data_IF_696682971327
#
_entry.id   IF_696682971327
#
_cell.length_a   1.000
_cell.length_b   1.000
_cell.length_c   1.000
_cell.angle_alpha   90.00
_cell.angle_beta   90.00
_cell.angle_gamma   90.00
#
_symmetry.space_group_name_H-M   'P 1'
#
loop_
_entity.id
_entity.type
_entity.pdbx_description
1 polymer ?
#
# COMPACT_ATOMS: atom_id res chain seq x y z
N UNK A 1 -5.92 -7.14 34.33
CA UNK A 1 -6.57 -6.69 35.50
C UNK A 1 -7.72 -5.47 35.55
N UNK A 2 -8.77 -5.49 36.36
CA UNK A 2 -9.97 -5.03 36.09
C UNK A 2 -9.70 -3.39 36.93
N UNK A 3 -10.94 -2.41 37.17
CA UNK A 3 -10.95 -1.53 38.12
C UNK A 3 -10.94 -1.72 38.94
N UNK A 4 -11.12 -2.73 39.61
CA UNK A 4 -11.26 -3.06 41.36
C UNK A 4 -9.56 -3.77 41.76
N UNK A 5 -8.96 -3.93 40.66
CA UNK A 5 -7.51 -4.68 40.48
C UNK A 5 -7.30 -5.92 40.62
N UNK A 6 -8.61 -6.63 40.38
CA UNK A 6 -8.88 -8.09 40.35
C UNK A 6 -7.66 -8.48 38.85
N UNK A 7 -6.84 -10.09 38.77
CA UNK A 7 -7.22 -10.48 37.74
C UNK A 7 -7.77 -10.96 36.62
N UNK A 8 -8.03 -10.97 36.23
CA UNK A 8 -8.91 -11.57 35.24
C UNK A 8 -8.23 -12.68 33.62
N UNK A 9 -6.97 -12.41 33.68
CA UNK A 9 -6.61 -13.67 32.76
C UNK A 9 -4.74 -12.97 32.90
N UNK A 10 -3.71 -14.26 32.45
CA UNK A 10 -2.38 -14.24 32.66
C UNK A 10 -2.13 -13.99 31.47
N UNK A 11 -1.34 -13.02 30.87
CA UNK A 11 -0.61 -12.45 29.32
C UNK A 11 -0.14 -13.62 28.94
N UNK A 12 -0.03 -13.69 27.68
CA UNK A 12 0.90 -14.66 27.16
C UNK A 12 2.56 -14.57 26.48
N UNK A 13 2.29 -12.67 27.48
CA UNK A 13 4.12 -12.48 27.02
C UNK A 13 3.63 -11.18 27.79
N UNK A 14 5.00 -10.55 28.53
CA UNK A 14 5.48 -9.31 29.09
C UNK A 14 5.37 -8.14 28.07
N UNK A 15 5.32 -8.19 27.12
CA UNK A 15 5.09 -7.12 26.10
C UNK A 15 3.69 -7.37 25.42
N UNK A 16 2.64 -6.44 26.02
CA UNK A 16 1.10 -6.52 25.96
C UNK A 16 1.24 -5.05 25.47
N UNK A 17 0.27 -4.60 24.16
CA UNK A 17 0.06 -3.17 24.00
C UNK A 17 -1.08 -3.42 24.36
N UNK A 18 -1.92 -2.13 24.39
CA UNK A 18 -3.48 -1.53 24.79
C UNK A 18 -4.49 -2.09 23.20
N UNK A 19 -5.65 -2.26 24.47
CA UNK A 19 -6.69 -3.09 23.38
C UNK A 19 -7.36 -1.87 22.40
N UNK A 20 -6.99 -2.02 20.84
CA UNK A 20 -7.43 -1.64 19.61
C UNK A 20 -8.51 -2.17 19.07
N UNK A 21 -9.96 -1.81 18.94
CA UNK A 21 -11.04 -2.43 18.13
C UNK A 21 -11.26 -4.14 19.09
N UNK A 22 -11.15 -4.21 20.55
CA UNK A 22 -11.47 -5.49 20.99
C UNK A 22 -10.20 -6.87 21.33
N UNK A 23 -9.46 -6.43 20.39
CA UNK A 23 -7.80 -7.37 20.47
C UNK A 23 -7.01 -6.34 20.96
N UNK A 24 -5.90 -7.02 21.48
CA UNK A 24 -4.40 -6.51 22.07
C UNK A 24 -3.40 -7.38 21.25
N UNK A 25 -2.62 -6.76 20.96
CA UNK A 25 -1.09 -7.07 20.20
C UNK A 25 -0.50 -7.40 21.39
N UNK A 26 0.07 -8.70 21.39
CA UNK A 26 1.29 -8.88 22.44
C UNK A 26 2.92 -9.61 21.37
N UNK A 27 3.72 -9.33 22.07
CA UNK A 27 4.69 -9.65 20.95
C UNK A 27 5.74 -10.95 22.34
N UNK A 28 6.47 -12.08 21.47
CA UNK A 28 7.32 -12.84 21.81
C UNK A 28 8.83 -12.32 21.91
N UNK A 29 9.48 -12.23 22.97
CA UNK A 29 10.98 -11.67 22.62
C UNK A 29 11.35 -12.69 22.16
N UNK A 30 12.29 -12.83 21.56
CA UNK A 30 13.22 -13.92 21.21
C UNK A 30 14.87 -13.58 21.53
N UNK A 31 15.00 -15.01 22.13
CA UNK A 31 15.80 -14.90 22.98
C UNK A 31 17.51 -15.05 22.09
N UNK A 32 17.66 -14.00 22.21
CA UNK A 32 19.10 -14.10 21.49
C UNK A 32 19.04 -12.35 20.62
N UNK A 33 18.53 -11.53 20.45
CA UNK A 33 18.30 -10.24 19.75
C UNK A 33 19.15 -9.03 20.82
N UNK A 34 19.99 -8.71 20.68
CA UNK A 34 20.51 -7.92 21.26
C UNK A 34 20.36 -6.55 20.78
N UNK A 35 19.35 -6.12 21.98
CA UNK A 35 19.17 -4.50 21.60
C UNK A 35 20.23 -3.50 21.04
N UNK A 36 21.29 -3.77 21.06
CA UNK A 36 22.83 -3.19 21.06
C UNK A 36 22.93 -2.82 19.43
N UNK A 37 22.48 -3.56 18.47
CA UNK A 37 22.72 -3.11 17.30
C UNK A 37 21.72 -2.55 16.35
N UNK A 38 20.59 -1.72 17.06
CA UNK A 38 19.46 -1.34 16.68
C UNK A 38 19.60 -0.15 16.21
N UNK A 39 20.89 1.36 16.09
CA UNK A 39 20.74 2.08 15.80
C UNK A 39 21.82 2.23 14.34
N UNK A 40 20.75 1.74 13.55
CA UNK A 40 20.99 1.66 12.13
C UNK A 40 20.83 0.26 11.35
N UNK A 41 19.71 -0.25 11.83
CA UNK A 41 19.47 -1.84 11.05
C UNK A 41 18.09 -1.24 10.31
N UNK A 42 18.79 -0.67 9.49
CA UNK A 42 17.22 -0.78 7.90
C UNK A 42 16.61 -1.94 7.75
N UNK A 43 15.20 -1.85 7.62
CA UNK A 43 14.10 -2.28 6.87
C UNK A 43 14.80 -2.80 5.68
N UNK A 44 15.49 -4.18 5.77
CA UNK A 44 15.19 -4.58 4.63
C UNK A 44 13.89 -5.34 4.38
N UNK A 45 13.02 -5.32 3.24
CA UNK A 45 11.95 -6.02 3.37
C UNK A 45 10.87 -5.31 2.00
N UNK A 46 10.98 -4.71 1.29
CA UNK A 46 9.79 -4.73 0.18
C UNK A 46 9.75 -3.17 -0.08
N UNK A 47 11.08 -2.46 -0.68
CA UNK A 47 11.34 -1.86 -1.53
C UNK A 47 11.52 -2.04 -2.36
N UNK A 48 11.20 -2.69 -3.35
CA UNK A 48 12.03 -3.42 -4.90
C UNK A 48 10.70 -2.44 -5.66
N UNK A 49 11.09 -1.55 -5.89
CA UNK A 49 10.85 -0.75 -7.27
C UNK A 49 10.45 0.96 -6.52
N UNK A 50 11.12 1.88 -6.67
CA UNK A 50 11.28 3.53 -6.69
C UNK A 50 12.06 4.19 -5.52
N UNK A 51 13.02 3.93 -5.38
CA UNK A 51 14.12 4.41 -4.01
C UNK A 51 15.55 4.79 -4.46
N UNK A 52 15.31 5.53 -5.93
CA UNK A 52 16.97 6.01 -5.99
C UNK A 52 17.02 7.09 -7.16
N UNK A 53 15.84 7.75 -7.05
CA UNK A 53 15.68 9.04 -7.94
C UNK A 53 14.52 9.93 -7.13
N UNK A 54 15.28 11.25 -6.11
CA UNK A 54 14.20 12.20 -5.96
C UNK A 54 12.78 12.77 -5.91
N UNK A 55 11.98 11.56 -5.80
CA UNK A 55 10.88 11.81 -6.29
C UNK A 55 10.19 11.41 -4.99
N UNK A 56 9.51 12.70 -4.37
CA UNK A 56 8.21 12.74 -3.19
C UNK A 56 7.27 11.26 -2.45
N UNK A 57 7.68 9.98 -2.03
CA UNK A 57 6.61 8.77 -2.46
C UNK A 57 6.02 9.25 -1.34
N UNK A 58 4.81 8.97 -2.07
CA UNK A 58 3.46 9.30 -1.13
C UNK A 58 3.18 7.76 -0.81
N UNK A 59 3.39 7.83 0.20
CA UNK A 59 3.13 5.50 1.23
C UNK A 59 1.61 5.57 0.95
N UNK A 60 1.03 4.97 0.31
CA UNK A 60 -0.10 4.62 0.57
C UNK A 60 0.37 3.40 1.54
N UNK A 61 -0.06 3.64 3.08
CA UNK A 61 0.74 3.11 3.76
C UNK A 61 0.99 1.43 3.64
N UNK A 62 2.12 0.93 3.47
CA UNK A 62 2.63 -0.31 2.88
C UNK A 62 2.28 -1.56 4.21
N UNK A 63 1.55 -2.47 3.54
CA UNK A 63 1.43 -3.45 4.38
C UNK A 63 2.23 -4.36 4.89
N UNK A 64 3.13 -4.18 5.44
CA UNK A 64 4.24 -4.60 5.48
C UNK A 64 4.64 -5.43 6.79
N UNK A 65 5.53 -6.61 6.37
CA UNK A 65 5.61 -7.11 7.84
C UNK A 65 6.85 -6.69 8.27
N UNK A 66 7.05 -6.32 9.38
CA UNK A 66 8.32 -5.55 10.24
C UNK A 66 9.32 -6.54 11.08
N UNK A 67 8.99 -7.60 10.72
CA UNK A 67 9.60 -8.50 11.73
C UNK A 67 9.36 -9.17 13.17
N UNK A 68 8.29 -8.56 13.44
CA UNK A 68 8.05 -8.76 14.68
C UNK A 68 7.16 -10.13 15.22
N UNK A 69 7.61 -10.94 16.28
CA UNK A 69 6.77 -11.91 16.21
C UNK A 69 5.68 -11.70 17.40
N UNK A 70 4.60 -11.52 16.72
CA UNK A 70 3.01 -10.94 17.48
C UNK A 70 1.88 -12.03 17.40
N UNK A 71 1.43 -11.62 18.31
CA UNK A 71 0.20 -12.33 18.32
C UNK A 71 -1.08 -11.58 18.86
N UNK A 72 -2.29 -11.73 19.12
CA UNK A 72 -3.51 -11.21 19.41
C UNK A 72 -4.11 -11.62 20.22
N UNK A 73 -4.63 -11.58 21.23
CA UNK A 73 -5.75 -11.50 22.01
C UNK A 73 -6.84 -11.13 21.93
N UNK A 74 -7.93 -11.74 22.62
CA UNK A 74 -9.17 -11.06 22.99
C UNK A 74 -9.46 -10.01 24.37
N UNK A 75 -10.31 -9.60 25.09
CA UNK A 75 -11.05 -8.96 26.37
C UNK A 75 -10.31 -9.91 27.52
N UNK A 76 -11.02 -11.55 26.88
CA UNK A 76 -11.49 -12.42 27.80
C UNK A 76 -9.74 -13.09 28.08
N UNK A 77 -8.43 -12.72 27.37
CA UNK A 77 -7.53 -13.35 27.31
C UNK A 77 -7.50 -14.65 26.44
N UNK A 78 -8.01 -14.77 25.97
CA UNK A 78 -8.21 -15.80 24.67
C UNK A 78 -7.07 -15.42 23.89
N UNK A 79 -6.46 -16.50 23.00
CA UNK A 79 -5.33 -16.23 21.92
C UNK A 79 -6.24 -16.38 20.87
N UNK A 80 -6.78 -15.33 20.14
CA UNK A 80 -6.78 -15.25 18.63
C UNK A 80 -6.07 -15.45 17.72
N UNK A 81 -4.79 -15.05 17.73
CA UNK A 81 -3.59 -15.50 16.90
C UNK A 81 -2.36 -15.58 17.42
N UNK A 82 -2.11 -16.86 17.20
CA UNK A 82 -0.66 -17.50 17.98
C UNK A 82 0.58 -16.50 17.63
N UNK A 83 1.64 -15.96 18.13
CA UNK A 83 2.63 -15.41 18.27
C UNK A 83 4.02 -16.69 17.43
N UNK A 84 3.42 -17.89 17.16
CA UNK A 84 4.24 -18.70 17.10
C UNK A 84 4.23 -19.11 15.53
N UNK A 85 3.19 -18.58 15.07
CA UNK A 85 3.10 -18.45 13.58
C UNK A 85 4.53 -18.23 12.83
N UNK A 86 4.93 -18.44 11.66
CA UNK A 86 5.82 -17.81 10.93
C UNK A 86 6.15 -16.27 10.76
N UNK A 87 5.00 -15.47 10.43
CA UNK A 87 4.87 -14.48 10.35
C UNK A 87 3.67 -14.10 10.78
N UNK A 88 3.00 -13.02 11.35
CA UNK A 88 1.93 -12.30 11.41
C UNK A 88 2.17 -10.79 11.12
N UNK A 89 1.68 -10.39 10.04
CA UNK A 89 1.50 -8.88 10.01
C UNK A 89 0.41 -8.03 10.93
N UNK A 90 0.95 -6.65 10.99
CA UNK A 90 0.13 -5.74 12.22
C UNK A 90 -1.53 -5.82 11.60
N UNK A 91 -2.31 -6.10 12.50
CA UNK A 91 -3.74 -5.79 12.41
C UNK A 91 -4.58 -4.63 11.48
N UNK A 92 -5.07 -5.11 10.89
CA UNK A 92 -5.98 -3.79 10.00
C UNK A 92 -7.58 -3.97 10.82
N UNK A 93 -8.34 -3.23 9.98
CA UNK A 93 -9.54 -3.02 10.48
C UNK A 93 -10.02 -4.08 10.18
N UNK A 94 -9.61 -5.26 8.80
CA UNK A 94 -10.39 -6.20 8.53
C UNK A 94 -9.62 -7.68 9.00
N UNK A 95 -8.47 -7.70 9.33
CA UNK A 95 -8.04 -8.90 9.54
C UNK A 95 -6.20 -8.70 9.59
N UNK A 96 -5.80 -10.02 9.42
CA UNK A 96 -4.27 -9.48 9.17
C UNK A 96 -3.85 -10.98 8.31
N UNK A 97 -2.64 -10.77 7.27
CA UNK A 97 -2.05 -11.84 7.09
C UNK A 97 -1.10 -12.83 8.14
N UNK A 98 -1.12 -14.15 7.73
CA UNK A 98 -0.22 -15.12 8.22
C UNK A 98 0.33 -15.76 7.44
N UNK A 99 1.39 -15.83 7.64
CA UNK A 99 2.44 -17.08 7.09
C UNK A 99 2.50 -18.08 8.27
N UNK A 100 2.13 -19.14 7.83
CA UNK A 100 2.65 -20.25 8.80
C UNK A 100 3.03 -21.98 8.10
N UNK A 101 3.73 -22.46 8.24
CA UNK A 101 4.35 -23.69 7.48
C UNK A 101 4.43 -23.31 5.74
N UNK A 102 5.42 -22.05 5.79
CA UNK A 102 5.03 -21.80 4.39
C UNK A 102 3.97 -21.16 3.40
N UNK A 103 2.81 -21.85 4.25
CA UNK A 103 1.77 -20.66 2.77
C UNK A 103 1.33 -19.40 3.86
N UNK A 104 0.62 -18.89 3.13
CA UNK A 104 0.07 -17.27 3.52
C UNK A 104 -1.57 -17.76 3.68
N UNK A 105 -2.09 -16.62 4.36
CA UNK A 105 -3.33 -17.29 4.80
C UNK A 105 -4.11 -15.26 4.66
N UNK A 106 -5.12 -14.77 4.77
CA UNK A 106 -5.91 -13.98 5.87
C UNK A 106 -6.95 -14.36 6.53
N UNK A 107 -6.86 -13.82 7.71
CA UNK A 107 -7.61 -14.18 8.92
C UNK A 107 -8.36 -12.58 9.34
N UNK A 108 -9.46 -13.09 9.55
CA UNK A 108 -10.55 -11.83 10.06
C UNK A 108 -10.26 -11.83 11.42
N UNK A 109 -10.41 -10.75 12.50
CA UNK A 109 -10.16 -10.28 13.19
C UNK A 109 -10.54 -11.40 14.69
N UNK A 110 -11.72 -11.98 14.19
CA UNK A 110 -11.75 -13.31 15.16
C UNK A 110 -10.88 -14.46 14.98
N UNK A 111 -9.76 -14.04 13.91
CA UNK A 111 -8.85 -15.19 13.59
C UNK A 111 -9.71 -16.27 12.71
N UNK A 112 -10.34 -16.18 12.39
CA UNK A 112 -11.03 -17.02 11.17
C UNK A 112 -10.56 -16.75 9.91
N UNK A 113 -10.25 -18.02 8.70
CA UNK A 113 -9.07 -18.05 7.64
C UNK A 113 -10.67 -17.32 6.86
N UNK A 114 -10.17 -16.67 6.01
CA UNK A 114 -11.05 -15.49 4.81
C UNK A 114 -10.62 -16.08 3.50
N UNK A 115 -8.98 -16.08 3.21
CA UNK A 115 -8.27 -16.58 2.17
C UNK A 115 -7.62 -17.72 2.46
N UNK A 116 -7.63 -18.85 1.93
CA UNK A 116 -7.39 -20.31 2.03
C UNK A 116 -5.72 -20.09 1.80
N UNK A 117 -5.17 -20.78 2.50
CA UNK A 117 -3.63 -20.91 2.84
C UNK A 117 -3.28 -21.29 1.56
N UNK A 118 -2.70 -20.69 0.74
CA UNK A 118 -1.86 -20.98 -0.37
C UNK A 118 -0.32 -20.50 -0.47
N UNK A 119 0.64 -20.85 -1.27
CA UNK A 119 1.97 -20.63 -2.16
C UNK A 119 2.08 -19.19 -2.59
N UNK A 120 1.88 -17.65 -1.74
CA UNK A 120 1.73 -16.79 -1.81
C UNK A 120 2.59 -16.10 -1.35
N UNK A 121 2.74 -14.90 -2.30
CA UNK A 121 3.70 -13.78 -1.80
C UNK A 121 2.66 -12.60 -1.63
N UNK A 122 2.49 -11.82 0.11
CA UNK A 122 1.54 -10.77 0.31
C UNK A 122 2.16 -9.44 -0.33
N UNK A 123 1.85 -8.76 -0.96
CA UNK A 123 1.78 -7.24 -1.56
C UNK A 123 0.83 -6.34 -1.05
N UNK A 124 0.64 -5.25 -1.47
CA UNK A 124 -0.18 -4.16 -1.08
C UNK A 124 -1.75 -4.72 -0.71
N UNK A 125 -2.23 -3.54 0.54
CA UNK A 125 -3.18 -3.99 1.05
C UNK A 125 -3.82 -2.52 0.90
N UNK A 126 -4.91 -2.24 0.06
CA UNK A 126 -6.20 -1.14 -0.01
C UNK A 126 -6.59 -1.43 1.50
N UNK A 127 -6.86 -0.61 2.36
CA UNK A 127 -7.33 -0.68 3.29
C UNK A 127 -8.77 -0.08 3.99
N UNK A 128 -8.94 0.63 3.07
CA UNK A 128 -10.26 1.27 2.46
C UNK A 128 -11.34 0.26 2.24
N UNK A 129 -10.86 -0.02 1.35
CA UNK A 129 -11.65 -0.93 0.28
C UNK A 129 -11.82 -2.67 0.82
N UNK A 130 -10.43 -2.57 1.79
CA UNK A 130 -10.42 -4.60 2.07
C UNK A 130 -10.05 -5.12 1.11
N UNK A 131 -8.98 -4.82 -0.14
CA UNK A 131 -8.74 -5.45 -1.46
C UNK A 131 -6.85 -5.80 -0.92
N UNK A 132 -6.75 -6.90 -0.88
CA UNK A 132 -5.30 -7.65 -0.52
C UNK A 132 -4.80 -8.19 -2.39
N UNK A 133 -4.18 -7.43 -2.40
CA UNK A 133 -2.88 -8.29 -3.57
C UNK A 133 -2.02 -9.11 -3.44
N UNK A 134 -2.45 -10.13 -3.54
CA UNK A 134 -1.25 -11.19 -3.63
C UNK A 134 -0.84 -11.80 -4.96
N UNK A 135 0.20 -12.43 -5.03
CA UNK A 135 1.58 -13.01 -5.44
C UNK A 135 1.24 -14.37 -5.95
N UNK A 136 0.94 -15.66 -6.73
CA UNK A 136 0.68 -16.77 -6.77
C UNK A 136 2.51 -16.87 -7.28
N UNK A 137 3.17 -17.83 -6.38
CA UNK A 137 4.16 -18.11 -6.51
C UNK A 137 4.65 -19.13 -7.56
N UNK A 138 3.94 -19.72 -7.81
CA UNK A 138 3.31 -20.90 -8.75
C UNK A 138 3.47 -20.57 -10.03
N UNK A 139 2.47 -19.58 -10.45
CA UNK A 139 2.74 -18.57 -11.89
C UNK A 139 3.36 -16.91 -11.94
N UNK A 140 4.16 -17.03 -10.74
CA UNK A 140 4.89 -15.45 -10.67
C UNK A 140 3.52 -14.16 -11.08
N UNK A 141 2.89 -14.41 -11.42
CA UNK A 141 1.92 -13.55 -11.16
C UNK A 141 0.73 -12.93 -10.48
N UNK A 142 0.43 -11.50 -9.97
CA UNK A 142 -0.60 -11.03 -9.23
C UNK A 142 -1.96 -11.00 -9.55
N UNK A 143 -2.37 -11.21 -8.46
CA UNK A 143 -4.08 -10.77 -8.41
C UNK A 143 -4.40 -10.05 -7.30
N UNK A 144 -6.03 -10.13 -7.10
CA UNK A 144 -6.36 -9.04 -5.99
C UNK A 144 -7.60 -10.09 -5.26
N UNK A 145 -7.95 -10.34 -4.16
CA UNK A 145 -8.93 -10.67 -3.32
C UNK A 145 -9.44 -9.45 -2.20
N UNK A 146 -10.86 -9.36 -2.07
CA UNK A 146 -11.67 -9.07 -1.31
C UNK A 146 -11.09 -9.85 0.11
N UNK A 147 -10.48 -9.12 1.39
CA UNK A 147 -10.59 -9.71 2.70
C UNK A 147 -11.88 -9.80 3.57
N UNK A 148 -12.85 -9.14 3.16
CA UNK A 148 -14.15 -9.51 3.83
C UNK A 148 -15.07 -10.85 3.45
N UNK A 149 -14.70 -11.01 1.59
CA UNK A 149 -15.64 -12.51 1.40
C UNK A 149 -14.44 -13.36 1.08
N UNK A 150 -13.28 -13.22 1.14
CA UNK A 150 -12.26 -14.22 0.68
C UNK A 150 -12.02 -14.36 -1.35
N UNK A 151 -13.36 -13.74 -1.67
CA UNK A 151 -13.19 -14.12 -3.38
C UNK A 151 -12.05 -13.58 -3.83
N UNK A 152 -11.51 -14.05 -4.79
CA UNK A 152 -10.64 -13.77 -5.86
C UNK A 152 -11.33 -12.84 -6.86
N UNK A 153 -11.14 -11.00 -7.21
CA UNK A 153 -11.44 -10.77 -7.52
C UNK A 153 -10.73 -9.77 -8.37
N UNK A 154 -9.41 -10.02 -8.80
CA UNK A 154 -8.79 -9.96 -10.22
C UNK A 154 -8.03 -11.43 -9.81
N UNK A 155 -7.53 -12.06 -11.39
CA UNK A 155 -7.01 -13.15 -11.23
C UNK A 155 -6.09 -13.54 -11.50
N UNK A 156 -5.06 -14.59 -10.81
CA UNK A 156 -3.48 -13.40 -11.13
C UNK A 156 -2.85 -13.67 -12.43
N UNK A 157 -2.94 -12.97 -12.89
CA UNK A 157 -2.64 -12.73 -14.54
C UNK A 157 -1.72 -11.69 -15.29
N UNK A 158 -0.99 -10.58 -14.32
CA UNK A 158 -0.36 -9.39 -14.23
C UNK A 158 1.09 -9.23 -13.51
N UNK A 159 2.13 -9.01 -14.56
CA UNK A 159 3.15 -9.22 -13.71
C UNK A 159 3.44 -8.33 -12.19
N UNK A 160 2.62 -7.39 -12.41
CA UNK A 160 2.76 -6.17 -11.09
C UNK A 160 1.08 -5.91 -11.23
N UNK A 161 0.90 -4.74 -9.76
CA UNK A 161 -0.31 -4.48 -9.38
C UNK A 161 0.01 -3.68 -8.20
N UNK A 162 -0.75 -2.38 -8.50
CA UNK A 162 -0.86 -1.40 -7.35
C UNK A 162 -2.00 -0.65 -7.39
N UNK A 163 -2.50 -0.51 -6.55
CA UNK A 163 -3.74 0.36 -5.94
C UNK A 163 -3.52 1.80 -6.48
N UNK A 164 -4.52 2.48 -7.63
CA UNK A 164 -4.49 3.63 -7.95
C UNK A 164 -5.56 4.62 -7.31
N UNK A 165 -6.18 4.05 -6.61
CA UNK A 165 -7.90 4.87 -6.46
C UNK A 165 -8.51 4.10 -6.31
N UNK A 166 -9.99 4.08 -6.07
CA UNK A 166 -11.21 3.66 -5.76
C UNK A 166 -11.57 2.65 -6.87
N UNK A 167 -12.05 1.68 -7.04
CA UNK A 167 -11.96 0.74 -8.24
C UNK A 167 -10.96 1.16 -9.10
N UNK A 168 -10.02 1.45 -9.19
CA UNK A 168 -8.40 1.74 -10.23
C UNK A 168 -7.73 1.12 -9.32
N UNK A 169 -6.75 0.02 -10.53
CA UNK A 169 -5.63 -0.45 -10.31
C UNK A 169 -4.49 -0.17 -11.56
N UNK A 170 -3.11 0.15 -11.15
CA UNK A 170 -1.82 0.11 -12.18
C UNK A 170 -1.82 -1.61 -12.34
N UNK A 171 -1.46 -1.63 -13.31
CA UNK A 171 -0.85 -3.30 -13.54
C UNK A 171 -0.31 -3.14 -14.51
N UNK A 172 0.97 -4.19 -14.64
CA UNK A 172 1.95 -4.44 -15.85
C UNK A 172 1.74 -5.67 -16.05
N UNK A 173 1.79 -6.02 -17.59
CA UNK A 173 1.17 -7.18 -18.43
C UNK A 173 1.79 -7.12 -19.69
N UNK A 174 2.52 -8.01 -19.81
CA UNK A 174 3.32 -8.21 -21.68
C UNK A 174 4.43 -6.75 -21.71
N UNK A 175 4.68 -6.29 -20.50
CA UNK A 175 5.41 -4.99 -21.13
C UNK A 175 4.93 -3.91 -21.21
N UNK A 176 3.45 -3.51 -20.45
CA UNK A 176 2.52 -2.77 -20.98
C UNK A 176 2.42 -2.98 -19.53
N UNK A 177 2.22 -0.92 -19.31
CA UNK A 177 1.55 -1.08 -18.05
C UNK A 177 0.25 -0.17 -18.44
N UNK A 178 -0.30 -0.61 -17.46
CA UNK A 178 -2.36 -0.39 -17.94
C UNK A 178 -2.84 0.54 -16.58
N UNK A 179 -3.64 1.36 -16.46
CA UNK A 179 -4.66 1.81 -15.40
C UNK A 179 -5.93 0.64 -15.70
N UNK A 180 -6.53 0.18 -15.16
CA UNK A 180 -7.30 -0.58 -14.95
C UNK A 180 -8.90 -0.09 -14.44
N UNK A 181 -9.74 -0.31 -14.44
CA UNK A 181 -11.12 -0.38 -14.50
C UNK A 181 -11.20 -1.95 -13.28
N UNK A 182 -10.87 -1.62 -11.78
CA UNK A 182 -11.23 -3.36 -11.28
C UNK A 182 -12.89 -3.29 -11.85
N UNK A 183 -13.67 -3.34 -11.45
CA UNK A 183 -15.16 -3.76 -11.82
C UNK A 183 -15.49 -4.08 -13.32
N UNK A 184 -14.56 -3.83 -14.13
CA UNK A 184 -14.92 -3.98 -15.97
C UNK A 184 -14.01 -4.73 -16.22
N UNK A 185 -13.10 -4.56 -16.02
CA UNK A 185 -11.19 -5.17 -16.00
C UNK A 185 -11.19 -4.41 -17.51
N UNK A 186 -11.55 -3.08 -17.85
CA UNK A 186 -11.45 -2.45 -18.63
C UNK A 186 -10.17 -1.73 -18.76
N UNK A 187 -9.26 -1.47 -19.66
CA UNK A 187 -7.65 -1.13 -19.86
C UNK A 187 -8.57 0.79 -20.36
N UNK A 188 -8.04 1.82 -19.15
CA UNK A 188 -8.64 3.00 -19.44
C UNK A 188 -7.09 3.65 -19.85
N UNK A 189 -6.50 3.49 -19.36
CA UNK A 189 -4.86 4.11 -19.98
C UNK A 189 -3.63 3.17 -20.09
N UNK A 190 -3.07 3.55 -20.87
CA UNK A 190 -1.69 2.47 -21.30
C UNK A 190 -0.58 3.89 -21.62
N UNK A 191 0.88 2.92 -20.68
CA UNK A 191 1.85 3.31 -21.11
C UNK A 191 2.87 2.42 -20.80
N UNK A 192 3.67 3.06 -21.88
CA UNK A 192 5.48 2.22 -20.89
C UNK A 192 5.22 1.44 -19.79
N UNK A 193 5.91 0.83 -19.73
CA UNK A 193 6.65 -0.12 -18.50
C UNK A 193 7.22 0.62 -17.65
N UNK A 194 8.09 1.74 -18.16
CA UNK A 194 8.89 2.70 -17.45
C UNK A 194 8.16 4.08 -16.41
N UNK A 195 6.99 3.83 -17.45
CA UNK A 195 6.01 5.09 -17.04
C UNK A 195 6.03 4.74 -15.54
N UNK A 196 5.42 6.00 -14.87
CA UNK A 196 4.53 6.13 -13.68
C UNK A 196 3.67 6.71 -13.86
N UNK A 197 2.57 5.84 -13.18
CA UNK A 197 0.72 6.23 -13.26
C UNK A 197 1.06 6.45 -11.57
N UNK A 198 0.71 7.85 -11.14
CA UNK A 198 0.46 8.74 -9.63
C UNK A 198 -1.16 7.51 -9.59
N UNK A 199 -0.88 7.66 -7.96
CA UNK A 199 -2.28 7.30 -7.55
C UNK A 199 -3.18 8.66 -7.29
N UNK A 200 -4.50 8.30 -7.37
CA UNK A 200 -5.45 9.50 -7.48
C UNK A 200 -5.38 10.25 -5.67
N UNK A 201 -5.17 9.45 -5.16
CA UNK A 201 -5.01 10.04 -3.83
C UNK A 201 -6.61 10.92 -3.34
N UNK A 202 -8.00 10.26 -4.08
CA UNK A 202 -9.07 11.21 -3.48
C UNK A 202 -9.20 12.02 -4.29
N UNK A 203 -8.72 12.61 -5.74
CA UNK A 203 -9.02 13.41 -6.35
C UNK A 203 -9.28 12.91 -7.63
N UNK A 204 -9.82 13.16 -8.62
CA UNK A 204 -10.18 12.77 -9.76
C UNK A 204 -9.17 12.82 -10.85
N UNK A 205 -8.13 13.14 -10.96
CA UNK A 205 -6.77 13.22 -12.02
C UNK A 205 -5.86 13.51 -10.79
N UNK A 206 -4.91 12.34 -12.00
CA UNK A 206 -3.39 12.39 -11.37
C UNK A 206 -2.42 12.80 -12.59
N UNK A 207 -1.16 12.61 -12.31
CA UNK A 207 0.07 12.36 -13.15
C UNK A 207 0.71 11.41 -13.66
N UNK A 208 0.62 11.30 -14.97
CA UNK A 208 1.58 9.90 -15.18
C UNK A 208 3.33 10.79 -15.80
N UNK A 209 4.13 10.10 -15.10
CA UNK A 209 5.27 10.26 -15.56
C UNK A 209 5.58 9.18 -16.70
N UNK A 210 6.45 9.95 -17.96
CA UNK A 210 6.61 9.00 -18.91
C UNK A 210 8.34 9.06 -18.92
N UNK A 211 9.22 7.72 -18.64
CA UNK A 211 10.49 8.14 -18.70
C UNK A 211 11.52 8.65 -19.52
N UNK A 212 10.68 9.84 -20.04
CA UNK A 212 11.85 10.93 -20.92
C UNK A 212 11.34 12.24 -20.61
N UNK A 213 11.43 12.42 -19.32
CA UNK A 213 10.96 13.53 -18.85
C UNK A 213 9.65 14.33 -19.30
N UNK A 214 8.97 13.48 -19.65
CA UNK A 214 7.33 14.26 -20.11
C UNK A 214 6.28 14.00 -19.04
N UNK A 215 5.53 14.80 -18.32
CA UNK A 215 4.74 14.69 -17.58
C UNK A 215 3.07 14.60 -18.08
N UNK A 216 2.34 14.02 -18.06
CA UNK A 216 1.19 13.76 -18.69
C UNK A 216 -0.08 13.85 -17.70
N UNK A 217 -1.56 14.54 -17.48
CA UNK A 217 -2.29 14.73 -16.27
C UNK A 217 -3.70 13.84 -16.89
N UNK A 218 -3.86 12.52 -16.90
CA UNK A 218 -5.21 11.99 -17.16
C UNK A 218 -6.16 11.95 -15.76
N UNK A 219 -7.41 12.04 -16.28
CA UNK A 219 -8.87 11.85 -15.26
C UNK A 219 -8.98 10.18 -14.96
N UNK A 220 -9.87 10.01 -14.23
CA UNK A 220 -9.66 8.57 -13.48
C UNK A 220 -10.31 7.61 -14.50
N UNK A 221 -10.76 7.93 -15.87
CA UNK A 221 -11.38 7.43 -16.54
C UNK A 221 -10.57 7.28 -18.09
N UNK A 222 -8.98 7.57 -17.88
CA UNK A 222 -7.90 7.61 -18.73
C UNK A 222 -7.79 8.60 -19.62
N UNK A 223 -8.41 9.56 -19.80
CA UNK A 223 -8.61 10.88 -20.78
C UNK A 223 -7.46 11.37 -20.16
N UNK A 224 -6.76 11.96 -21.30
CA UNK A 224 -5.75 12.47 -21.33
C UNK A 224 -5.99 14.37 -21.01
N UNK A 225 -5.39 15.07 -20.01
CA UNK A 225 -6.34 16.42 -19.73
C UNK A 225 -5.14 17.40 -19.99
N UNK A 226 -3.99 17.29 -20.09
CA UNK A 226 -3.03 18.16 -20.70
C UNK A 226 -1.43 16.91 -20.93
N UNK A 227 -0.63 17.23 -22.06
CA UNK A 227 0.44 16.77 -22.00
C UNK A 227 1.64 17.72 -22.11
N UNK A 228 2.65 17.85 -21.33
CA UNK A 228 3.81 18.31 -21.26
C UNK A 228 4.90 18.56 -22.38
N UNK A 229 4.21 18.65 -23.44
CA UNK A 229 5.05 18.45 -24.61
C UNK A 229 6.52 19.28 -25.02
N UNK A 230 6.64 20.02 -24.04
CA UNK A 230 7.71 21.17 -24.02
C UNK A 230 8.90 20.82 -23.01
N UNK A 231 8.66 19.90 -22.82
CA UNK A 231 9.54 19.44 -21.06
C UNK A 231 9.89 20.22 -20.46
N UNK A 232 8.88 21.11 -19.51
CA UNK A 232 9.18 22.46 -19.06
C UNK A 232 8.79 22.40 -18.00
N UNK A 233 8.19 20.72 -17.31
CA UNK A 233 7.78 20.55 -16.32
C UNK A 233 9.05 19.62 -15.50
N UNK A 234 9.96 19.72 -14.19
CA UNK A 234 11.12 19.23 -13.83
C UNK A 234 10.65 18.11 -12.92
N UNK A 235 9.59 18.83 -12.20
CA UNK A 235 8.98 17.88 -10.65
C UNK A 235 7.13 18.08 -10.54
N UNK A 236 7.11 17.20 -10.15
CA UNK A 236 5.08 17.17 -9.81
C UNK A 236 5.18 16.62 -8.46
N UNK A 237 3.83 17.06 -7.49
CA UNK A 237 3.16 16.57 -6.47
C UNK A 237 2.24 15.92 -6.78
N UNK A 238 1.29 15.42 -6.23
CA UNK A 238 -0.04 14.58 -6.46
C UNK A 238 -0.79 15.64 -6.58
N UNK A 239 -2.37 16.09 -6.84
CA UNK A 239 -3.05 16.66 -6.92
C UNK A 239 -3.78 16.86 -5.32
N UNK A 240 -4.20 17.94 -5.41
CA UNK A 240 -5.13 18.33 -4.07
C UNK A 240 -6.16 18.72 -4.77
N UNK A 241 -7.55 18.57 -4.64
CA UNK A 241 -8.49 19.61 -5.20
C UNK A 241 -8.58 19.77 -6.10
N UNK A 242 -7.99 19.51 -7.04
CA UNK A 242 -7.33 19.66 -8.33
C UNK A 242 -6.36 20.31 -8.62
N UNK A 243 -5.32 20.97 -7.97
CA UNK A 243 -4.03 21.61 -8.13
C UNK A 243 -3.38 20.80 -7.59
N UNK A 244 -2.16 21.04 -8.36
CA UNK A 244 -0.68 20.08 -8.01
C UNK A 244 0.20 21.16 -8.22
N UNK A 245 0.82 21.05 -6.87
CA UNK A 245 2.46 22.17 -7.04
C UNK A 245 3.43 21.43 -8.18
N UNK A 246 4.01 22.71 -9.06
CA UNK A 246 4.73 22.18 -10.03
C UNK A 246 5.61 22.82 -9.93
N UNK A 247 6.92 21.89 -10.39
CA UNK A 247 8.18 22.60 -10.56
C UNK A 247 8.27 23.02 -12.24
N UNK A 248 9.24 24.23 -12.44
CA UNK A 248 9.73 24.71 -13.44
C UNK A 248 10.82 25.62 -13.53
N UNK A 249 11.96 25.60 -14.05
CA UNK A 249 12.76 26.46 -14.37
C UNK A 249 13.48 26.67 -12.55
N UNK A 250 13.69 25.44 -12.12
CA UNK A 250 14.25 25.63 -10.99
C UNK A 250 13.01 25.83 -9.61
N UNK A 251 12.04 26.83 -10.08
CA UNK A 251 10.98 27.61 -9.17
C UNK A 251 9.74 26.50 -8.99
N UNK A 252 8.74 26.36 -7.53
CA UNK A 252 7.61 25.85 -7.55
C UNK A 252 6.64 26.59 -8.15
N UNK A 253 5.58 26.90 -8.58
CA UNK A 253 4.02 27.62 -9.29
C UNK A 253 3.31 26.23 -8.71
N UNK A 254 1.80 26.65 -8.91
CA UNK A 254 0.58 25.49 -9.07
C UNK A 254 -0.27 25.50 -10.09
N UNK A 255 -0.55 24.53 -10.79
CA UNK A 255 -1.01 24.05 -12.17
C UNK A 255 -2.52 23.53 -11.67
N UNK A 256 -3.16 23.86 -12.12
CA UNK A 256 -4.74 23.25 -12.24
C UNK A 256 -4.85 21.98 -12.89
N UNK A 257 -5.92 21.17 -13.16
CA UNK A 257 -5.92 19.86 -13.91
C UNK A 257 -6.00 19.83 -15.54
N UNK A 258 -6.34 21.30 -15.87
CA UNK A 258 -6.15 21.46 -17.11
C UNK A 258 -4.61 21.29 -17.31
N UNK A 259 -3.86 21.63 -16.66
CA UNK A 259 -2.21 21.69 -17.45
C UNK A 259 -2.11 23.66 -17.37
N UNK A 260 -3.29 24.30 -16.68
CA UNK A 260 -2.81 25.70 -16.86
C UNK A 260 -2.22 26.31 -15.52
N UNK A 261 -0.92 27.32 -15.41
CA UNK A 261 -0.80 28.11 -14.77
C UNK A 261 -1.91 28.89 -13.89
N UNK A 262 -1.97 28.43 -12.32
CA UNK A 262 -3.08 29.56 -11.34
C UNK A 262 -2.28 30.06 -10.33
N UNK A 263 -0.73 29.59 -10.39
CA UNK A 263 0.18 30.27 -9.57
C UNK A 263 1.82 29.74 -10.66
N UNK A 264 2.12 30.89 -10.76
CA UNK A 264 3.65 31.00 -12.17
C UNK A 264 4.67 30.41 -11.18
N UNK A 265 5.20 29.80 -11.53
CA UNK A 265 6.56 29.08 -10.89
C UNK A 265 8.12 30.16 -10.59
N UNK A 266 7.47 30.90 -9.50
CA UNK A 266 8.16 31.83 -8.88
C UNK A 266 9.01 31.66 -7.45
N UNK A 267 8.44 30.34 -6.73
CA UNK A 267 8.59 30.65 -5.58
C UNK A 267 9.50 29.24 -5.21
N UNK A 268 10.24 28.75 -4.05
CA UNK A 268 11.22 28.31 -3.68
C UNK A 268 10.52 26.71 -3.44
N UNK A 269 9.47 26.97 -2.98
CA UNK A 269 8.54 25.67 -2.73
C UNK A 269 6.98 26.23 -2.23
N UNK A 270 6.45 25.45 -2.82
CA UNK A 270 4.71 25.34 -2.59
C UNK A 270 4.04 24.15 -2.09
N UNK A 271 3.07 24.41 -0.96
CA UNK A 271 2.26 23.65 -0.36
C UNK A 271 0.85 23.79 -0.84
N UNK A 272 -0.14 22.84 -1.36
CA UNK A 272 -1.69 23.06 -1.55
C UNK A 272 -1.84 22.33 0.15
N UNK A 273 -3.03 22.97 0.76
CA UNK A 273 -3.50 22.38 2.30
C UNK A 273 -4.90 22.46 1.90
#
# INVERSE_FOLDING_TARGET
IDGTGKELFVAPSKEIYGYRNGLAEYRRSVSGFNLGGLVGGFIVGGIVGGALLGGHHYHVGGFVYDGAKRGYIDRNGNIVIDSKKDKVWPMTSYGTVIKDSGKLCFVNRKGEIVIQPGDYDAGEMDKFNGLLALKDNSTDKWGIFDVSTGKQVVSFKYDSISFAGTDRIVVVKDHVKNLIDMSTGKSLYSAQTEATIEPFNNDTVTWVHTGNDSYTIIDNDGHVLFRDTNKVIEDVKSFNHGFSSVKSKGKWGVMNAKGEWVVQPTYEAVNIL
#
